data_IF_198164207296
#
_entry.id   IF_198164207296
#
_cell.length_a   1.000
_cell.length_b   1.000
_cell.length_c   1.000
_cell.angle_alpha   90.00
_cell.angle_beta   90.00
_cell.angle_gamma   90.00
#
_symmetry.space_group_name_H-M   'P 1'
#
loop_
_entity.id
_entity.type
_entity.pdbx_description
1 polymer ?
#
# COMPACT_ATOMS: atom_id res chain seq x y z
N UNK A 1 11.61 3.09 -15.86
CA UNK A 1 11.75 1.95 -14.67
C UNK A 1 11.53 2.72 -13.55
N UNK A 2 10.50 3.78 -13.18
CA UNK A 2 10.86 4.27 -11.92
C UNK A 2 9.53 3.60 -11.56
N UNK A 3 8.14 2.74 -12.17
CA UNK A 3 7.48 2.57 -11.48
C UNK A 3 7.40 0.95 -11.03
N UNK A 4 8.63 0.39 -11.69
CA UNK A 4 8.81 -1.19 -11.26
C UNK A 4 8.80 -1.46 -9.35
N UNK A 5 10.07 -0.24 -8.79
CA UNK A 5 9.93 -0.22 -7.38
C UNK A 5 8.78 0.15 -6.92
N UNK A 6 8.18 0.57 -7.05
CA UNK A 6 6.31 1.17 -6.75
C UNK A 6 6.27 -0.48 -6.74
N UNK A 7 5.61 -1.35 -7.97
CA UNK A 7 5.09 -2.22 -7.86
C UNK A 7 5.80 -3.73 -7.08
N UNK A 8 6.77 -3.05 -6.93
CA UNK A 8 7.77 -4.46 -5.96
C UNK A 8 7.79 -3.83 -4.47
N UNK A 9 7.59 -2.75 -4.11
CA UNK A 9 7.06 -2.77 -3.01
C UNK A 9 5.60 -2.74 -2.60
N UNK A 10 4.82 -2.71 -3.24
CA UNK A 10 3.70 -2.96 -3.01
C UNK A 10 3.13 -4.46 -3.28
N UNK A 11 4.03 -4.97 -3.68
CA UNK A 11 3.91 -6.75 -3.80
C UNK A 11 4.35 -7.37 -2.52
N UNK A 12 5.65 -6.59 -1.99
CA UNK A 12 6.13 -6.91 -0.51
C UNK A 12 5.82 -6.62 0.39
N UNK A 13 4.71 -5.43 0.34
CA UNK A 13 3.63 -5.28 1.55
C UNK A 13 2.50 -6.13 1.42
N UNK A 14 2.16 -6.37 -0.16
CA UNK A 14 0.65 -7.38 0.24
C UNK A 14 0.93 -8.70 1.11
N UNK A 15 2.46 -8.91 0.71
CA UNK A 15 3.23 -10.25 0.88
C UNK A 15 3.29 -10.51 2.07
N UNK A 16 3.46 -9.34 3.21
CA UNK A 16 3.47 -8.88 4.61
C UNK A 16 1.63 -9.50 5.41
N UNK A 17 2.33 -10.23 6.32
CA UNK A 17 1.27 -11.45 7.41
C UNK A 17 1.23 -10.35 8.78
N UNK A 18 2.18 -9.61 8.94
CA UNK A 18 2.35 -8.89 10.59
C UNK A 18 2.53 -7.23 10.22
N UNK A 19 2.02 -6.84 10.62
CA UNK A 19 2.23 -5.17 11.26
C UNK A 19 3.47 -4.40 11.30
N UNK A 20 4.42 -5.61 11.95
CA UNK A 20 5.92 -4.81 11.87
C UNK A 20 6.33 -5.36 10.89
N UNK A 21 6.05 -6.34 10.11
CA UNK A 21 7.10 -6.43 8.77
C UNK A 21 6.26 -5.50 8.02
N UNK A 22 4.97 -4.98 7.58
CA UNK A 22 4.65 -4.29 6.81
C UNK A 22 5.04 -2.77 7.36
N UNK A 23 5.41 -2.53 8.49
CA UNK A 23 6.22 -1.14 8.78
C UNK A 23 7.66 -1.26 8.26
N UNK A 24 8.21 -2.51 8.52
CA UNK A 24 9.92 -2.42 7.50
C UNK A 24 9.97 -2.63 6.48
N UNK A 25 9.12 -2.85 5.53
CA UNK A 25 8.66 -2.70 4.68
C UNK A 25 8.62 -1.59 3.98
N UNK A 26 7.40 -0.44 4.31
CA UNK A 26 7.53 0.64 4.28
C UNK A 26 8.29 1.50 4.79
N UNK A 27 9.22 1.01 5.69
CA UNK A 27 10.68 1.81 6.09
C UNK A 27 11.68 1.65 5.43
N UNK A 28 11.62 0.66 4.53
CA UNK A 28 12.71 -0.21 3.63
C UNK A 28 11.95 0.99 2.24
N UNK A 29 11.32 0.76 1.87
CA UNK A 29 10.17 1.65 0.88
C UNK A 29 9.75 2.94 1.01
N UNK A 30 10.32 3.83 1.22
CA UNK A 30 9.49 5.44 1.22
C UNK A 30 9.01 5.90 0.25
N UNK A 31 8.84 4.95 -1.15
CA UNK A 31 8.21 5.39 -2.13
C UNK A 31 6.46 5.09 -1.78
N UNK A 32 6.02 3.76 -0.60
CA UNK A 32 4.79 3.49 -0.46
C UNK A 32 4.10 4.82 0.62
N UNK A 33 5.42 5.52 0.91
CA UNK A 33 4.56 6.74 2.20
C UNK A 33 4.46 7.58 0.88
N UNK A 34 4.77 8.08 -0.21
CA UNK A 34 4.36 8.95 -1.38
C UNK A 34 3.23 8.87 -1.73
N UNK A 35 2.50 10.45 -2.14
CA UNK A 35 1.00 10.41 -2.65
C UNK A 35 0.98 9.77 -4.01
N UNK A 36 1.99 9.11 -5.12
CA UNK A 36 2.05 8.62 -5.97
C UNK A 36 1.73 6.89 -5.81
N UNK A 37 2.19 6.45 -4.42
CA UNK A 37 1.38 5.20 -4.25
C UNK A 37 0.38 4.83 -3.35
N UNK A 38 -0.40 6.56 -2.79
CA UNK A 38 -1.63 6.51 -2.30
C UNK A 38 -2.66 6.68 -3.61
N UNK A 39 -2.29 7.05 -4.39
CA UNK A 39 -3.00 7.07 -6.16
C UNK A 39 -2.92 5.84 -6.60
N UNK A 40 -1.77 5.07 -6.71
CA UNK A 40 -2.06 3.62 -7.32
C UNK A 40 -2.64 2.68 -6.72
N UNK A 41 -2.63 2.73 -5.19
CA UNK A 41 -3.59 1.82 -4.48
C UNK A 41 -5.13 2.42 -4.33
N UNK A 42 -5.23 3.93 -4.66
CA UNK A 42 -6.86 3.95 -5.18
C UNK A 42 -7.14 3.67 -6.27
N UNK A 43 -6.27 3.87 -6.82
CA UNK A 43 -6.70 2.74 -8.54
C UNK A 43 -6.77 1.61 -8.69
N UNK A 44 -5.93 0.91 -7.88
CA UNK A 44 -6.13 -0.96 -7.99
C UNK A 44 -7.56 -0.71 -7.11
N UNK A 45 -7.49 -0.49 -5.76
CA UNK A 45 -8.71 -0.76 -5.38
C UNK A 45 -10.49 -0.51 -5.68
N UNK A 46 -10.23 0.89 -6.28
CA UNK A 46 -11.28 0.96 -7.25
C UNK A 46 -11.28 0.12 -8.31
N UNK A 47 -10.42 -0.20 -9.54
CA UNK A 47 -10.63 -1.47 -10.25
C UNK A 47 -10.46 -2.36 -9.93
N UNK A 48 -10.39 -3.03 -8.76
CA UNK A 48 -10.90 -4.39 -7.83
C UNK A 48 -12.18 -4.55 -7.84
N UNK A 49 -12.64 -3.15 -6.93
CA UNK A 49 -14.16 -3.28 -7.07
C UNK A 49 -15.20 -3.02 -8.22
N UNK A 50 -14.84 -2.71 -9.29
CA UNK A 50 -15.20 -2.71 -10.68
C UNK A 50 -15.36 -3.62 -11.06
N UNK A 51 -13.97 -4.99 -10.69
CA UNK A 51 -14.18 -6.27 -11.67
C UNK A 51 -15.08 -7.26 -10.69
N UNK A 52 -15.48 -6.63 -9.33
CA UNK A 52 -15.87 -7.64 -8.28
C UNK A 52 -15.24 -8.34 -7.86
N UNK A 53 -13.85 -7.98 -7.37
CA UNK A 53 -13.01 -8.20 -6.49
C UNK A 53 -12.93 -7.90 -5.53
N UNK A 54 -14.21 -7.63 -4.21
CA UNK A 54 -14.11 -6.96 -3.01
C UNK A 54 -13.53 -7.77 -2.39
N UNK A 55 -12.97 -8.77 -1.79
CA UNK A 55 -12.05 -8.81 -1.28
C UNK A 55 -10.71 -8.28 -1.10
N UNK A 56 -10.15 -8.40 -2.27
CA UNK A 56 -8.76 -7.71 -2.71
C UNK A 56 -9.22 -6.23 -2.50
N UNK A 57 -10.41 -5.49 -3.09
CA UNK A 57 -10.52 -4.62 -2.73
C UNK A 57 -10.38 -4.26 -0.96
N UNK A 58 -11.27 -4.69 -0.19
CA UNK A 58 -11.00 -4.74 1.40
C UNK A 58 -9.73 -4.74 1.93
N UNK A 59 -9.32 -6.03 1.15
CA UNK A 59 -7.92 -6.41 2.19
C UNK A 59 -6.86 -5.12 1.50
N UNK A 60 -6.84 -4.47 0.32
CA UNK A 60 -5.82 -3.24 -0.56
C UNK A 60 -6.66 -2.29 0.62
N UNK A 61 -7.76 -1.98 0.79
CA UNK A 61 -8.16 -1.03 1.42
C UNK A 61 -7.64 -0.90 3.03
N UNK A 62 -7.64 -1.52 3.85
CA UNK A 62 -7.29 -1.70 4.71
C UNK A 62 -5.58 -1.57 5.47
N UNK A 63 -4.97 -2.37 4.19
CA UNK A 63 -3.58 -2.12 4.00
C UNK A 63 -3.32 -0.82 3.77
N UNK A 64 -4.03 -0.22 2.84
CA UNK A 64 -3.45 1.02 2.55
C UNK A 64 -3.47 2.48 3.90
N UNK A 65 -4.79 1.77 4.06
CA UNK A 65 -5.43 2.87 5.94
C UNK A 65 -4.08 2.84 6.90
N UNK A 66 -3.72 1.32 7.10
CA UNK A 66 -2.25 0.78 7.45
C UNK A 66 -1.02 1.88 7.10
N UNK A 67 -0.95 1.93 5.86
CA UNK A 67 0.28 2.97 5.05
C UNK A 67 -0.07 4.34 5.91
N UNK A 68 -1.52 5.20 5.92
CA UNK A 68 -1.59 6.67 6.22
C UNK A 68 -1.95 6.51 7.48
N UNK A 69 -1.67 5.73 8.61
CA UNK A 69 -1.53 5.78 10.27
C UNK A 69 -0.25 5.85 10.20
N UNK A 70 0.77 5.00 9.78
CA UNK A 70 2.60 5.32 9.73
C UNK A 70 2.58 6.35 8.95
N UNK A 71 2.24 7.36 7.90
CA UNK A 71 2.60 8.11 7.94
C UNK A 71 2.55 9.25 8.60
N UNK A 72 0.70 9.29 9.03
CA UNK A 72 0.73 10.41 9.97
C UNK A 72 1.45 10.94 11.18
N UNK A 73 1.85 9.01 11.82
CA UNK A 73 2.36 9.17 12.87
C UNK A 73 4.01 9.68 12.59
N UNK A 74 4.45 9.74 11.61
CA UNK A 74 5.92 10.06 10.91
C UNK A 74 5.93 11.13 11.05
N UNK A 75 4.69 12.23 10.65
CA UNK A 75 4.77 13.57 10.20
C UNK A 75 4.22 13.95 11.31
N UNK A 76 4.36 13.57 12.70
CA UNK A 76 4.51 14.25 14.61
C UNK A 76 4.81 14.40 15.10
#
# INVERSE_FOLDING_TARGET
MENQQLYQAIDAFIQTTTKEQAIEVIDQHQELLTDKADIAFSTIIHNARQQGHETTANALDERRDFIRSIREEQDN
#
